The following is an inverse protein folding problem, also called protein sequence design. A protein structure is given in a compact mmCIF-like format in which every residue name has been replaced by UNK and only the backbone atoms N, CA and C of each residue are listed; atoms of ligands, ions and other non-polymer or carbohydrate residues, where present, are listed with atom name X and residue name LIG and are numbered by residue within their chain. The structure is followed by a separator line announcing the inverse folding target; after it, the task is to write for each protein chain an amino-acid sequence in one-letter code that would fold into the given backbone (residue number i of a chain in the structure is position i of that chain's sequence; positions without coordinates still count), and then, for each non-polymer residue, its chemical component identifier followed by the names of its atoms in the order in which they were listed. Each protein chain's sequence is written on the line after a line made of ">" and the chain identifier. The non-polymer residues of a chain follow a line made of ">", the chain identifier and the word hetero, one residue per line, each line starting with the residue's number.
data_IF_715726581337
#
_entry.id   IF_715726581337
#
_cell.length_a   1.000
_cell.length_b   1.000
_cell.length_c   1.000
_cell.angle_alpha   90.00
_cell.angle_beta   90.00
_cell.angle_gamma   90.00
#
_symmetry.space_group_name_H-M   'P 1'
#
loop_
_entity.id
_entity.type
_entity.pdbx_description
1 polymer ?
#
# COMPACT_ATOMS: atom_id res chain seq x y z
N UNK A 1 47.01 -40.20 -24.98
CA UNK A 1 46.38 -41.84 -25.48
C UNK A 1 45.67 -42.45 -24.54
N UNK A 2 44.66 -42.50 -24.70
CA UNK A 2 43.80 -43.75 -23.67
C UNK A 2 44.92 -45.12 -24.13
N UNK A 3 44.44 -46.02 -22.64
CA UNK A 3 43.23 -46.80 -21.61
C UNK A 3 43.80 -47.69 -21.30
N UNK A 4 43.05 -48.31 -20.15
CA UNK A 4 43.05 -49.80 -20.22
C UNK A 4 42.13 -50.01 -18.96
N UNK A 5 41.03 -50.26 -18.88
CA UNK A 5 39.96 -50.88 -18.31
C UNK A 5 40.34 -52.60 -18.18
N UNK A 6 39.58 -53.51 -17.24
CA UNK A 6 39.37 -55.02 -17.40
C UNK A 6 39.23 -55.14 -15.94
N UNK A 7 38.21 -56.03 -15.31
CA UNK A 7 37.44 -56.83 -15.77
C UNK A 7 36.13 -56.94 -13.74
N UNK A 8 34.99 -56.96 -14.39
CA UNK A 8 34.09 -58.38 -14.95
C UNK A 8 34.43 -59.61 -12.55
N UNK A 9 33.19 -59.11 -12.39
CA UNK A 9 32.48 -60.51 -12.08
C UNK A 9 31.17 -60.43 -11.32
N UNK A 10 29.92 -60.91 -11.53
CA UNK A 10 28.65 -61.47 -11.25
C UNK A 10 28.42 -61.34 -9.25
N UNK A 11 27.28 -61.30 -8.93
CA UNK A 11 26.02 -62.26 -9.38
C UNK A 11 24.94 -61.51 -8.57
N UNK A 12 23.46 -62.14 -8.86
CA UNK A 12 22.12 -62.70 -8.35
C UNK A 12 21.10 -61.46 -7.50
N UNK A 13 20.27 -61.33 -8.47
CA UNK A 13 18.96 -60.84 -8.04
C UNK A 13 18.16 -61.67 -7.28
N UNK A 14 17.56 -61.18 -5.57
CA UNK A 14 16.06 -61.18 -5.21
C UNK A 14 15.24 -60.16 -5.24
N UNK A 15 14.15 -60.16 -5.29
CA UNK A 15 13.70 -58.96 -5.03
C UNK A 15 12.79 -57.97 -3.78
N UNK A 16 12.21 -57.42 -3.84
CA UNK A 16 10.89 -56.57 -2.99
C UNK A 16 11.60 -55.75 -1.98
N UNK A 17 11.75 -54.78 -1.45
CA UNK A 17 10.13 -53.68 -1.87
C UNK A 17 11.25 -52.40 -1.30
N UNK A 18 10.91 -51.40 -2.14
CA UNK A 18 11.31 -50.52 -2.80
C UNK A 18 10.24 -49.01 -2.10
N UNK A 19 10.86 -48.69 -0.76
CA UNK A 19 10.41 -47.42 -0.79
C UNK A 19 10.90 -46.20 -1.47
N UNK A 20 10.27 -45.85 -2.25
CA UNK A 20 10.47 -44.98 -3.01
C UNK A 20 10.58 -43.16 -2.29
N UNK A 21 12.37 -42.86 -2.06
CA UNK A 21 12.83 -41.77 -1.61
C UNK A 21 12.12 -40.62 -2.78
N UNK A 22 10.92 -39.81 -2.61
CA UNK A 22 10.78 -38.55 -3.57
C UNK A 22 12.12 -37.53 -3.09
N UNK A 23 12.70 -37.20 -4.52
CA UNK A 23 13.37 -36.03 -4.58
C UNK A 23 13.00 -34.60 -4.58
N UNK A 24 13.49 -33.62 -3.59
CA UNK A 24 13.23 -32.46 -3.38
C UNK A 24 14.49 -31.38 -3.21
N UNK A 25 14.43 -31.12 -4.65
CA UNK A 25 16.15 -29.92 -4.56
C UNK A 25 16.26 -28.84 -3.58
N UNK A 26 17.34 -28.57 -3.12
CA UNK A 26 17.48 -27.54 -2.20
C UNK A 26 17.35 -26.48 -2.88
N UNK A 27 15.89 -25.00 -2.15
CA UNK A 27 15.81 -23.96 -2.10
C UNK A 27 16.58 -23.19 -1.14
N UNK A 28 17.66 -22.83 -0.75
CA UNK A 28 18.49 -21.83 0.19
C UNK A 28 17.11 -20.51 0.50
N UNK A 29 16.31 -20.41 1.27
CA UNK A 29 15.51 -19.54 1.69
C UNK A 29 16.38 -18.82 2.09
N UNK A 30 16.69 -17.19 1.35
CA UNK A 30 17.09 -15.87 1.49
C UNK A 30 16.26 -15.83 2.80
N UNK A 31 16.57 -15.52 4.01
CA UNK A 31 16.02 -15.45 5.29
C UNK A 31 15.57 -13.71 5.54
N UNK A 32 14.61 -13.37 4.99
CA UNK A 32 14.31 -11.98 4.94
C UNK A 32 13.95 -11.87 6.81
N UNK A 33 15.37 -10.63 7.14
CA UNK A 33 15.13 -10.52 8.07
C UNK A 33 14.45 -8.98 8.67
N UNK A 34 13.00 -8.91 8.49
CA UNK A 34 12.26 -8.35 8.83
C UNK A 34 12.87 -7.43 10.07
N UNK A 35 13.09 -6.82 10.12
CA UNK A 35 13.39 -5.61 11.03
C UNK A 35 12.30 -4.99 11.76
N UNK A 36 11.40 -5.26 12.65
CA UNK A 36 10.25 -4.56 13.47
C UNK A 36 10.18 -3.43 13.02
N UNK A 37 9.55 -2.69 12.07
CA UNK A 37 9.32 -1.60 11.81
C UNK A 37 7.98 -1.56 12.35
N UNK A 38 7.99 -1.09 13.56
CA UNK A 38 6.48 -0.80 14.46
C UNK A 38 5.36 -0.04 13.71
N UNK A 39 4.27 -0.20 13.46
CA UNK A 39 3.52 0.27 12.15
C UNK A 39 3.93 1.72 12.64
N UNK A 40 3.62 2.69 11.91
CA UNK A 40 3.81 4.27 12.56
C UNK A 40 2.54 4.44 13.22
N UNK A 41 2.40 5.26 14.92
CA UNK A 41 1.84 6.00 15.09
C UNK A 41 0.70 6.48 14.20
N UNK A 42 -0.20 6.42 14.34
CA UNK A 42 -1.38 7.14 13.41
C UNK A 42 -1.32 8.81 13.47
N UNK A 43 -0.19 9.45 12.63
CA UNK A 43 0.01 10.51 12.63
C UNK A 43 -0.76 11.05 11.22
N UNK A 44 -1.95 11.32 11.15
CA UNK A 44 -2.62 11.35 10.08
C UNK A 44 -2.28 12.92 9.37
N UNK A 45 -1.19 13.23 8.51
CA UNK A 45 -0.82 14.13 7.81
C UNK A 45 -2.14 15.11 7.29
N UNK A 46 -2.15 16.24 7.65
CA UNK A 46 -3.05 16.90 6.98
C UNK A 46 -4.65 16.32 6.92
N UNK A 47 -5.40 16.58 8.25
CA UNK A 47 -6.36 17.01 8.59
C UNK A 47 -7.04 17.67 8.08
N UNK A 48 -8.06 18.07 6.89
CA UNK A 48 -9.38 18.89 6.80
C UNK A 48 -9.93 17.86 7.75
N UNK A 49 -10.58 18.79 8.50
CA UNK A 49 -11.85 18.19 9.52
C UNK A 49 -12.93 18.34 8.44
N UNK A 50 -13.20 17.16 7.81
CA UNK A 50 -14.73 17.41 6.68
C UNK A 50 -14.54 16.61 5.81
N UNK A 51 -14.31 14.83 5.73
CA UNK A 51 -15.59 14.68 4.82
C UNK A 51 -15.39 13.16 5.75
N UNK A 52 -16.25 11.95 5.44
CA UNK A 52 -16.95 10.88 5.97
C UNK A 52 -15.49 9.97 6.52
N UNK A 53 -14.50 9.87 7.13
CA UNK A 53 -13.69 8.95 6.84
C UNK A 53 -13.06 8.71 8.73
N UNK A 54 -13.00 7.13 9.00
CA UNK A 54 -12.04 6.51 9.97
C UNK A 54 -11.20 5.95 9.29
N UNK A 55 -9.64 6.26 10.03
CA UNK A 55 -8.61 5.66 10.27
C UNK A 55 -7.96 6.14 9.02
N UNK A 56 -7.74 5.11 8.45
CA UNK A 56 -7.42 5.20 6.72
C UNK A 56 -8.92 4.73 5.36
N UNK A 57 -9.75 4.37 6.49
CA UNK A 57 -11.18 4.15 5.05
C UNK A 57 -12.43 5.25 5.48
N UNK A 58 -12.83 5.99 4.20
CA UNK A 58 -13.25 6.76 3.79
C UNK A 58 -15.02 6.19 3.49
N UNK A 59 -16.04 6.95 3.75
CA UNK A 59 -17.34 6.18 3.58
C UNK A 59 -18.26 7.59 3.07
N UNK A 60 -18.81 7.27 2.05
CA UNK A 60 -19.79 7.74 0.80
C UNK A 60 -21.22 7.22 1.39
N UNK A 61 -22.36 7.71 1.84
CA UNK A 61 -23.85 7.77 2.09
C UNK A 61 -24.43 7.92 0.60
N UNK A 62 -24.18 6.78 -0.54
CA UNK A 62 -25.30 7.60 -1.43
C UNK A 62 -26.70 7.21 -0.91
N UNK A 63 -27.46 8.07 -1.08
CA UNK A 63 -29.05 8.49 -1.14
C UNK A 63 -29.93 7.93 -2.24
N UNK A 64 -28.92 8.16 -3.19
CA UNK A 64 -29.83 7.98 -4.69
C UNK A 64 -29.80 6.46 -4.48
N UNK A 65 -31.69 5.87 -5.50
CA UNK A 65 -31.42 4.37 -4.65
C UNK A 65 -31.44 3.61 -5.80
N UNK A 66 -29.99 2.35 -5.85
CA UNK A 66 -29.57 1.50 -7.11
C UNK A 66 -30.90 0.60 -7.01
N UNK A 67 -31.10 -0.21 -7.79
CA UNK A 67 -32.28 -0.91 -8.45
C UNK A 67 -31.95 -2.80 -7.57
N UNK A 68 -30.52 -2.38 -7.43
CA UNK A 68 -30.37 -3.79 -6.98
C UNK A 68 -28.73 -3.66 -6.19
N UNK A 69 -28.48 -4.73 -5.47
CA UNK A 69 -27.16 -4.38 -4.95
C UNK A 69 -25.73 -4.36 -5.73
N UNK A 70 -25.86 -5.59 -6.79
CA UNK A 70 -24.68 -5.30 -7.83
C UNK A 70 -24.59 -3.90 -8.50
N UNK A 71 -26.08 -3.04 -8.70
CA UNK A 71 -25.71 -1.77 -9.17
C UNK A 71 -25.02 -0.97 -8.01
N UNK A 72 -25.77 -1.03 -6.94
CA UNK A 72 -24.51 -0.47 -5.67
C UNK A 72 -23.05 -0.27 -5.61
N UNK A 73 -22.78 -1.80 -5.63
CA UNK A 73 -21.26 -2.28 -5.76
C UNK A 73 -20.69 -1.94 -6.98
N UNK A 74 -21.16 -1.75 -8.48
CA UNK A 74 -20.98 -0.75 -9.38
C UNK A 74 -20.71 0.36 -9.50
N UNK A 75 -21.37 1.15 -8.62
CA UNK A 75 -21.51 2.91 -8.32
C UNK A 75 -20.38 3.04 -7.49
N UNK A 76 -20.15 2.10 -6.16
CA UNK A 76 -18.85 2.09 -5.81
C UNK A 76 -17.61 2.03 -6.46
N UNK A 77 -17.76 1.33 -7.01
CA UNK A 77 -16.65 0.67 -7.69
C UNK A 77 -16.23 2.17 -8.85
N UNK A 78 -16.60 2.99 -9.34
CA UNK A 78 -16.32 4.19 -9.80
C UNK A 78 -15.57 4.70 -9.32
N UNK A 79 -15.83 4.92 -7.55
CA UNK A 79 -14.76 5.78 -6.73
C UNK A 79 -13.58 5.04 -6.46
N UNK A 80 -12.42 5.30 -6.63
CA UNK A 80 -10.97 5.13 -6.57
C UNK A 80 -10.71 4.53 -5.67
N UNK A 81 -11.03 2.68 -6.22
CA UNK A 81 -10.34 1.77 -6.06
C UNK A 81 -11.81 1.55 -4.53
N UNK A 82 -12.98 1.46 -4.37
CA UNK A 82 -14.44 2.11 -3.80
C UNK A 82 -14.90 0.27 -3.65
N UNK A 83 -15.55 -0.10 -2.64
CA UNK A 83 -16.57 -1.39 -2.80
C UNK A 83 -17.58 -0.64 -1.92
N UNK A 84 -18.54 -1.84 -1.68
CA UNK A 84 -19.49 -1.44 -0.70
C UNK A 84 -19.22 -2.10 0.72
N UNK A 85 -19.47 -1.19 1.70
CA UNK A 85 -18.17 -1.13 3.36
C UNK A 85 -18.84 -2.14 3.42
N UNK A 86 -17.38 -3.10 3.76
CA UNK A 86 -16.75 -3.83 4.90
C UNK A 86 -16.53 -3.39 6.21
N UNK A 87 -17.86 -4.26 7.26
CA UNK A 87 -17.63 -3.55 8.96
C UNK A 87 -17.28 -4.12 9.67
N UNK A 88 -15.90 -4.62 9.52
CA UNK A 88 -14.64 -5.27 10.17
C UNK A 88 -14.35 -4.98 11.79
N UNK A 89 -14.56 -3.69 11.83
CA UNK A 89 -14.32 -3.62 13.44
C UNK A 89 -15.49 -2.60 14.53
N UNK A 90 -15.84 -2.66 15.45
CA UNK A 90 -17.00 -2.23 16.18
C UNK A 90 -16.64 -1.03 16.22
N UNK A 91 -15.33 -0.28 16.24
CA UNK A 91 -15.38 1.18 15.92
C UNK A 91 -15.83 1.81 14.93
N UNK A 92 -15.72 1.10 13.34
CA UNK A 92 -16.43 1.04 12.43
C UNK A 92 -17.94 1.13 12.19
N UNK A 93 -18.66 0.67 12.84
CA UNK A 93 -19.63 -0.12 13.28
C UNK A 93 -20.79 0.97 13.96
N UNK A 94 -19.62 1.56 15.29
CA UNK A 94 -20.32 2.59 15.98
C UNK A 94 -20.31 4.12 15.02
N UNK A 95 -19.00 4.33 14.54
CA UNK A 95 -18.84 5.57 13.45
C UNK A 95 -20.15 5.24 12.30
N UNK A 96 -20.17 4.42 11.87
CA UNK A 96 -21.29 4.21 10.63
C UNK A 96 -22.70 4.52 11.40
N UNK A 97 -22.77 4.23 12.41
CA UNK A 97 -24.09 4.20 13.09
C UNK A 97 -24.76 5.91 13.14
N UNK A 98 -23.46 6.55 14.22
CA UNK A 98 -23.87 8.19 14.31
C UNK A 98 -24.04 8.78 13.13
N UNK A 99 -22.88 8.57 11.93
CA UNK A 99 -23.44 9.07 10.38
C UNK A 99 -24.56 8.55 10.11
N UNK A 100 -24.96 7.44 10.12
CA UNK A 100 -26.49 7.30 9.36
C UNK A 100 -27.45 7.99 10.27
N UNK A 101 -27.72 8.00 11.81
CA UNK A 101 -28.25 8.60 12.64
C UNK A 101 -28.63 9.99 11.96
N UNK A 102 -27.31 10.73 11.50
CA UNK A 102 -27.51 11.85 11.19
C UNK A 102 -27.75 12.68 10.22
N UNK A 103 -28.10 11.37 8.76
CA UNK A 103 -28.57 11.60 7.71
C UNK A 103 -30.06 12.20 7.65
N UNK A 104 -30.51 13.56 7.45
CA UNK A 104 -31.79 13.62 7.38
C UNK A 104 -32.22 13.49 6.01
N UNK A 105 -32.88 12.39 6.38
CA UNK A 105 -33.97 11.71 5.93
C UNK A 105 -35.35 11.19 5.64
N UNK A 106 -36.51 11.45 4.71
CA UNK A 106 -37.40 11.56 5.35
C UNK A 106 -38.10 9.97 5.10
N UNK A 107 -37.36 9.61 4.07
CA UNK A 107 -38.22 8.36 3.99
C UNK A 107 -37.96 6.66 3.49
N UNK A 108 -36.32 7.26 3.56
CA UNK A 108 -35.49 5.79 3.15
C UNK A 108 -34.19 5.85 4.30
N UNK A 109 -33.99 4.98 5.39
CA UNK A 109 -33.44 4.33 5.96
C UNK A 109 -32.58 3.49 5.90
N UNK A 110 -32.17 2.32 4.79
CA UNK A 110 -31.88 1.36 4.34
C UNK A 110 -30.88 1.56 3.51
N UNK A 111 -29.46 1.00 3.42
CA UNK A 111 -28.14 0.76 2.71
C UNK A 111 -27.54 -0.27 2.29
N UNK A 112 -27.58 -0.83 1.01
CA UNK A 112 -26.61 -1.87 0.57
C UNK A 112 -25.25 -2.56 1.28
N UNK A 113 -24.55 -3.09 1.55
CA UNK A 113 -23.56 -3.25 2.24
C UNK A 113 -22.88 -4.30 1.73
N UNK A 114 -21.62 -4.67 1.60
CA UNK A 114 -20.39 -5.22 1.54
C UNK A 114 -20.68 -6.92 2.41
N UNK A 115 -21.48 -7.18 2.38
CA UNK A 115 -21.84 -8.39 3.26
C UNK A 115 -22.32 -9.56 2.64
N UNK A 116 -21.98 -10.46 2.05
CA UNK A 116 -22.78 -11.55 1.20
C UNK A 116 -22.42 -13.07 1.90
N UNK A 117 -23.16 -13.99 1.45
CA UNK A 117 -22.93 -15.04 1.33
C UNK A 117 -21.75 -15.80 0.50
N UNK A 118 -20.71 -16.26 1.00
CA UNK A 118 -19.82 -17.26 0.12
C UNK A 118 -19.87 -18.98 0.48
N UNK A 119 -20.46 -19.44 -0.19
CA UNK A 119 -20.66 -21.04 0.55
C UNK A 119 -21.11 -20.89 1.51
N UNK A 120 -21.05 -20.89 3.01
CA UNK A 120 -22.11 -21.25 3.86
C UNK A 120 -21.44 -20.35 4.70
N UNK A 121 -20.66 -19.54 4.48
CA UNK A 121 -20.71 -18.17 5.51
C UNK A 121 -20.59 -16.82 4.99
N UNK A 122 -20.65 -15.91 5.81
CA UNK A 122 -20.71 -14.70 5.60
C UNK A 122 -19.60 -14.08 5.82
N UNK A 123 -19.38 -13.23 4.26
CA UNK A 123 -17.55 -12.73 4.12
C UNK A 123 -18.03 -11.48 3.49
N UNK A 124 -17.39 -10.58 3.68
CA UNK A 124 -17.28 -8.82 4.22
C UNK A 124 -16.33 -9.33 2.44
N UNK A 125 -16.88 -8.06 1.54
CA UNK A 125 -15.91 -8.35 0.44
C UNK A 125 -14.38 -7.93 -0.02
N UNK A 126 -13.88 -7.43 1.43
CA UNK A 126 -12.45 -7.58 1.76
C UNK A 126 -11.89 -9.33 1.75
N UNK A 127 -12.83 -10.16 1.58
CA UNK A 127 -12.59 -11.69 2.26
C UNK A 127 -12.46 -11.89 3.79
N UNK A 128 -12.68 -10.88 4.47
CA UNK A 128 -12.81 -11.48 5.89
C UNK A 128 -14.10 -12.16 6.52
N UNK A 129 -14.35 -12.80 7.33
CA UNK A 129 -15.62 -13.16 8.00
C UNK A 129 -15.97 -12.03 8.79
N UNK A 130 -17.54 -12.35 8.67
CA UNK A 130 -18.06 -11.84 9.58
C UNK A 130 -18.03 -12.59 10.79
N UNK A 131 -17.10 -11.07 11.55
CA UNK A 131 -17.07 -11.33 12.99
C UNK A 131 -18.11 -10.35 14.54
N UNK A 132 -18.63 -9.34 13.66
CA UNK A 132 -19.76 -8.56 14.27
C UNK A 132 -21.18 -9.19 14.39
N UNK A 133 -21.62 -9.85 15.13
CA UNK A 133 -23.20 -9.52 15.01
C UNK A 133 -23.80 -8.42 15.47
N UNK A 134 -24.46 -8.14 14.59
CA UNK A 134 -25.43 -6.62 14.72
C UNK A 134 -26.37 -7.14 13.90
N UNK A 135 -27.43 -8.08 13.66
CA UNK A 135 -28.08 -8.37 13.02
C UNK A 135 -29.54 -7.94 13.89
N UNK A 136 -30.61 -7.55 13.04
CA UNK A 136 -31.54 -7.42 13.50
C UNK A 136 -32.51 -8.77 14.27
N UNK A 137 -33.90 -8.63 15.17
CA UNK A 137 -34.05 -9.13 15.87
C UNK A 137 -34.82 -10.47 14.56
N UNK A 138 -34.39 -11.81 14.46
CA UNK A 138 -34.90 -12.89 13.45
C UNK A 138 -34.07 -13.31 12.41
N UNK A 139 -33.52 -12.21 12.05
CA UNK A 139 -32.19 -12.25 11.15
C UNK A 139 -30.93 -12.37 11.61
N UNK A 140 -30.37 -13.38 10.64
CA UNK A 140 -30.31 -13.52 8.81
C UNK A 140 -31.46 -14.45 8.94
N UNK A 141 -32.88 -14.11 8.61
CA UNK A 141 -34.02 -14.99 8.24
C UNK A 141 -33.71 -15.99 7.07
N UNK A 142 -33.17 -16.10 5.91
CA UNK A 142 -32.35 -16.29 4.72
C UNK A 142 -33.69 -17.16 4.30
N UNK A 143 -34.52 -16.24 4.00
CA UNK A 143 -36.45 -16.69 3.35
C UNK A 143 -35.53 -17.12 2.09
N UNK A 144 -36.31 -18.19 1.78
CA UNK A 144 -36.49 -18.97 0.49
C UNK A 144 -35.20 -19.60 0.13
N UNK A 145 -33.84 -19.21 0.82
CA UNK A 145 -32.24 -19.86 0.59
C UNK A 145 -32.01 -18.45 -0.53
N UNK A 146 -32.34 -17.40 -0.71
CA UNK A 146 -32.33 -16.12 -2.12
C UNK A 146 -31.80 -15.01 -1.48
N UNK A 147 -31.33 -14.69 -0.20
CA UNK A 147 -31.35 -13.64 0.92
C UNK A 147 -29.75 -13.37 1.31
N UNK A 148 -28.88 -13.97 -0.16
CA UNK A 148 -27.51 -13.13 0.06
C UNK A 148 -26.50 -12.13 0.07
N UNK A 149 -27.16 -10.82 0.09
CA UNK A 149 -27.26 -9.56 0.16
C UNK A 149 -27.71 -8.99 2.09
N UNK A 150 -27.09 -8.04 1.80
CA UNK A 150 -27.06 -7.24 3.07
C UNK A 150 -27.50 -6.39 3.00
N UNK A 151 -28.35 -5.26 3.74
CA UNK A 151 -28.43 -3.85 4.06
C UNK A 151 -28.33 -3.19 5.79
N UNK A 152 -27.51 -1.91 5.64
CA UNK A 152 -27.77 -1.54 7.00
C UNK A 152 -28.95 -0.73 6.93
N UNK A 153 -29.47 -0.28 8.75
CA UNK A 153 -30.91 0.51 8.92
C UNK A 153 -31.04 2.00 9.43
N UNK A 154 -31.03 3.23 9.37
CA UNK A 154 -31.18 3.53 10.48
C UNK A 154 -32.04 3.33 11.73
N UNK A 155 -33.12 2.90 11.50
CA UNK A 155 -34.44 1.94 12.28
C UNK A 155 -33.60 1.82 13.51
N UNK A 156 -34.62 2.00 14.78
CA UNK A 156 -33.75 1.16 16.02
C UNK A 156 -33.96 -0.37 16.34
N UNK A 157 -32.48 -1.03 16.38
CA UNK A 157 -31.42 -0.14 16.78
C UNK A 157 -30.50 -0.17 15.56
N UNK A 158 -30.15 1.15 15.63
CA UNK A 158 -29.85 1.74 14.28
C UNK A 158 -28.17 1.18 13.99
N UNK A 159 -28.18 1.19 12.40
CA UNK A 159 -26.93 0.74 11.87
C UNK A 159 -27.68 -1.63 11.86
N UNK A 160 -28.56 -1.53 12.38
CA UNK A 160 -29.03 -3.11 12.48
C UNK A 160 -28.82 -3.73 11.16
N UNK A 161 -28.41 -4.73 10.76
CA UNK A 161 -28.22 -5.60 9.83
C UNK A 161 -29.85 -6.46 9.35
N UNK A 162 -29.74 -6.70 8.12
CA UNK A 162 -30.88 -7.41 7.83
C UNK A 162 -30.46 -7.78 6.16
N UNK A 163 -30.73 -9.29 5.61
CA UNK A 163 -30.94 -9.58 4.57
C UNK A 163 -32.30 -9.81 4.19
N UNK A 164 -32.34 -9.06 3.07
CA UNK A 164 -34.15 -9.42 2.24
C UNK A 164 -34.10 -9.40 0.93
N UNK A 165 -35.12 -10.41 0.46
CA UNK A 165 -34.95 -11.42 -1.03
C UNK A 165 -35.63 -10.64 -2.03
N UNK A 166 -36.62 -9.20 -1.55
CA UNK A 166 -37.52 -8.19 -2.47
C UNK A 166 -36.07 -7.52 -2.75
N UNK A 167 -36.11 -7.52 -4.29
CA UNK A 167 -35.24 -6.19 -4.88
C UNK A 167 -36.15 -4.96 -4.31
N UNK A 168 -36.01 -4.80 -3.43
CA UNK A 168 -35.68 -2.98 -2.94
C UNK A 168 -35.07 -2.16 -2.90
N UNK A 169 -35.06 -0.84 -3.89
CA UNK A 169 -34.13 -0.13 -4.16
C UNK A 169 -33.78 0.68 -2.48
N UNK A 170 -32.61 0.57 -2.44
CA UNK A 170 -31.66 1.31 -1.53
C UNK A 170 -30.66 1.88 -1.81
N UNK A 171 -30.13 3.07 -1.24
CA UNK A 171 -29.10 3.58 -1.29
C UNK A 171 -27.95 2.91 -0.86
N UNK A 172 -26.68 2.85 -1.30
CA UNK A 172 -25.58 2.23 -0.84
C UNK A 172 -24.47 3.11 -0.19
N UNK A 173 -23.75 2.24 0.96
CA UNK A 173 -22.37 3.01 1.82
C UNK A 173 -21.49 2.13 0.67
N UNK A 174 -20.78 3.35 0.37
CA UNK A 174 -19.66 2.87 -0.35
C UNK A 174 -18.38 2.98 0.41
N UNK A 175 -17.28 2.38 0.78
CA UNK A 175 -15.85 2.42 1.52
C UNK A 175 -14.90 2.09 0.50
N UNK A 176 -14.07 3.92 0.52
CA UNK A 176 -13.04 4.05 -0.55
C UNK A 176 -11.61 3.52 0.81
N UNK A 177 -10.19 3.58 -0.16
CA UNK A 177 -9.18 3.62 0.50
C UNK A 177 -8.91 5.46 0.95
N UNK A 178 -8.59 6.12 2.05
CA UNK A 178 -8.55 7.27 2.10
C UNK A 178 -7.60 7.72 1.13
N UNK A 179 -7.80 8.75 0.26
CA UNK A 179 -7.35 9.07 -0.80
C UNK A 179 -6.32 9.39 -0.40
N UNK A 180 -5.09 10.04 0.38
CA UNK A 180 -3.72 10.72 0.55
C UNK A 180 -4.35 11.22 -0.88
N UNK A 181 -4.21 12.71 -1.21
CA UNK A 181 -4.17 13.74 -2.07
C UNK A 181 -2.89 13.23 -2.56
N UNK A 182 -2.43 12.37 -3.68
CA UNK A 182 -0.58 11.85 -3.87
C UNK A 182 0.17 12.35 -2.54
N UNK A 183 0.23 12.19 -1.15
CA UNK A 183 0.48 12.36 0.06
C UNK A 183 0.89 11.13 0.60
N UNK A 184 2.26 10.75 0.36
CA UNK A 184 2.21 9.14 1.37
C UNK A 184 3.18 9.99 2.49
N UNK A 185 2.85 9.36 3.78
CA UNK A 185 3.59 9.90 5.02
C UNK A 185 3.48 8.61 5.29
N UNK A 186 4.38 8.85 6.22
CA UNK A 186 5.76 7.90 7.15
C UNK A 186 6.10 8.94 8.49
N UNK A 187 5.52 8.83 9.82
CA UNK A 187 5.67 8.91 10.98
C UNK A 187 5.85 10.82 10.80
N UNK A 188 6.70 11.76 10.74
CA UNK A 188 6.54 12.79 10.63
C UNK A 188 7.15 13.69 9.14
N UNK A 189 7.15 12.70 8.49
CA UNK A 189 7.65 13.25 6.99
C UNK A 189 6.28 12.76 6.14
N UNK A 190 6.03 13.40 5.41
CA UNK A 190 5.28 13.22 3.90
C UNK A 190 6.04 13.31 2.62
N UNK A 191 5.64 12.60 1.79
CA UNK A 191 6.62 12.50 0.42
C UNK A 191 5.50 12.32 -0.80
N UNK A 192 6.22 13.11 -1.77
CA UNK A 192 5.04 13.17 -3.34
C UNK A 192 6.16 12.41 -4.01
N UNK A 193 5.53 11.66 -4.78
CA UNK A 193 6.56 10.92 -6.04
C UNK A 193 6.18 11.18 -7.16
N UNK A 194 6.96 12.09 -7.76
CA UNK A 194 7.11 12.82 -9.05
C UNK A 194 7.86 12.12 -10.11
N UNK A 195 6.49 11.22 -11.10
CA UNK A 195 6.66 10.20 -11.70
C UNK A 195 7.11 10.94 -13.43
N UNK A 196 7.73 12.15 -13.45
CA UNK A 196 8.33 12.48 -14.62
C UNK A 196 10.00 12.69 -14.47
N UNK A 197 10.40 12.02 -15.40
CA UNK A 197 11.35 12.02 -15.64
C UNK A 197 12.53 13.58 -15.91
N UNK A 198 13.41 14.43 -15.18
CA UNK A 198 14.10 15.59 -15.51
C UNK A 198 15.16 15.53 -14.28
N UNK A 199 15.93 16.80 -14.70
CA UNK A 199 17.24 17.03 -14.28
C UNK A 199 16.98 17.26 -12.72
N UNK A 200 17.83 17.06 -11.89
CA UNK A 200 18.11 16.95 -10.60
C UNK A 200 17.89 18.37 -10.10
N UNK A 201 18.02 19.24 -10.41
CA UNK A 201 17.81 21.06 -10.23
C UNK A 201 16.63 21.52 -10.49
N UNK A 202 15.87 20.81 -11.48
CA UNK A 202 14.84 20.91 -11.73
C UNK A 202 13.81 20.78 -10.63
N UNK A 203 13.96 19.62 -9.80
CA UNK A 203 13.40 18.53 -9.49
C UNK A 203 13.59 19.37 -7.69
N UNK A 204 14.39 19.89 -7.45
CA UNK A 204 14.88 20.15 -6.54
C UNK A 204 13.86 21.48 -6.06
N UNK A 205 14.19 22.15 -7.39
CA UNK A 205 13.20 23.50 -7.21
C UNK A 205 11.58 23.18 -7.41
N UNK A 206 11.18 22.13 -7.59
CA UNK A 206 9.56 21.51 -7.34
C UNK A 206 9.14 21.16 -6.39
N UNK A 207 10.19 20.34 -5.49
CA UNK A 207 9.92 19.94 -4.05
C UNK A 207 9.85 21.33 -2.94
N UNK A 208 10.67 22.14 -3.44
CA UNK A 208 10.73 23.43 -2.63
C UNK A 208 9.48 24.31 -2.75
N UNK A 209 8.96 24.35 -3.87
CA UNK A 209 7.67 24.99 -4.40
C UNK A 209 6.39 24.03 -3.78
N UNK A 210 6.82 23.50 -3.34
CA UNK A 210 5.78 21.85 -2.79
C UNK A 210 5.89 21.81 -1.03
N UNK A 211 6.70 23.29 -0.64
CA UNK A 211 7.44 23.46 0.90
C UNK A 211 8.19 22.20 1.47
N UNK A 212 8.41 21.19 0.51
CA UNK A 212 9.35 20.32 0.90
C UNK A 212 10.86 20.57 0.33
N UNK A 213 11.68 19.28 0.19
CA UNK A 213 13.27 19.32 -0.39
C UNK A 213 13.11 17.72 -0.90
N UNK A 214 14.11 17.69 -1.43
CA UNK A 214 14.03 16.09 -2.01
C UNK A 214 14.38 15.24 -0.92
N UNK A 215 14.16 13.90 -0.32
CA UNK A 215 13.54 12.90 0.62
C UNK A 215 14.86 12.69 0.91
N UNK A 216 15.12 12.90 2.14
CA UNK A 216 16.21 12.57 3.32
C UNK A 216 15.72 10.77 3.87
N UNK A 217 16.65 10.16 3.60
CA UNK A 217 16.31 8.69 4.56
C UNK A 217 16.82 8.73 5.39
N UNK A 218 16.46 9.14 7.12
CA UNK A 218 17.25 8.64 7.80
C UNK A 218 17.15 7.89 8.88
N UNK A 219 16.06 6.99 8.50
CA UNK A 219 15.77 5.68 9.36
C UNK A 219 15.66 4.22 8.07
N UNK A 220 16.15 3.09 9.25
CA UNK A 220 15.90 2.03 8.20
C UNK A 220 14.48 1.65 7.84
N UNK A 221 13.37 2.46 9.21
CA UNK A 221 12.08 1.98 8.74
C UNK A 221 11.57 2.76 7.35
N UNK A 222 11.68 4.13 7.69
CA UNK A 222 11.55 5.29 6.58
C UNK A 222 11.81 4.26 5.25
N UNK A 223 13.45 3.98 5.07
CA UNK A 223 13.64 3.90 3.20
C UNK A 223 13.17 2.64 3.38
N UNK A 224 12.33 1.36 4.35
CA UNK A 224 11.57 0.36 3.97
C UNK A 224 10.49 0.64 3.21
N UNK A 225 9.55 2.03 4.08
CA UNK A 225 8.62 2.15 3.76
C UNK A 225 8.55 2.98 1.65
N UNK A 226 9.63 3.81 1.67
CA UNK A 226 9.91 4.37 0.15
C UNK A 226 10.49 3.32 -0.22
N UNK A 227 10.82 1.97 -0.04
CA UNK A 227 11.50 1.39 -1.46
C UNK A 227 9.71 0.68 -1.25
N UNK A 228 8.59 0.10 -0.81
CA UNK A 228 7.87 -0.41 -0.98
C UNK A 228 7.07 0.35 -1.82
N UNK A 229 7.10 2.03 -1.97
CA UNK A 229 6.13 2.85 -2.49
C UNK A 229 6.88 3.14 -3.94
N UNK A 230 8.01 3.15 -3.96
CA UNK A 230 8.46 3.34 -5.31
C UNK A 230 7.93 2.22 -6.76
N UNK A 231 8.21 0.95 -5.60
CA UNK A 231 7.86 -0.15 -6.12
C UNK A 231 6.13 0.19 -7.12
N UNK A 232 5.16 0.65 -6.60
CA UNK A 232 3.81 0.93 -6.86
C UNK A 232 3.73 1.78 -8.03
N UNK A 233 4.80 2.67 -7.95
CA UNK A 233 4.54 3.82 -8.73
C UNK A 233 5.08 3.65 -10.32
N UNK A 234 4.13 3.64 -11.25
CA UNK A 234 4.19 4.39 -12.78
C UNK A 234 4.76 5.47 -13.22
N UNK A 235 5.97 5.10 -13.72
CA UNK A 235 6.86 6.34 -14.45
C UNK A 235 6.61 6.60 -15.65
N UNK A 236 6.35 7.82 -16.20
CA UNK A 236 6.09 8.01 -17.43
C UNK A 236 6.85 9.16 -17.92
N UNK A 237 7.62 9.05 -19.22
CA UNK A 237 8.46 9.08 -19.85
C UNK A 237 9.17 8.40 -21.03
N UNK A 238 10.38 8.67 -21.32
CA UNK A 238 10.66 8.37 -22.83
C UNK A 238 11.10 7.05 -22.55
N UNK A 239 10.71 5.56 -22.75
CA UNK A 239 11.63 4.30 -21.76
C UNK A 239 12.68 3.89 -22.47
N UNK A 240 13.94 4.38 -21.91
CA UNK A 240 15.09 3.59 -22.15
C UNK A 240 14.37 2.63 -20.97
N UNK A 241 14.49 1.46 -21.27
CA UNK A 241 14.31 0.50 -20.39
C UNK A 241 15.53 0.52 -18.93
N UNK A 242 16.27 1.25 -19.03
CA UNK A 242 17.78 1.85 -18.53
C UNK A 242 17.46 1.96 -16.84
N UNK A 243 16.17 3.19 -16.56
CA UNK A 243 16.48 2.95 -14.87
C UNK A 243 15.38 3.02 -14.17
N UNK A 244 15.08 2.13 -13.05
CA UNK A 244 14.13 2.02 -11.95
C UNK A 244 14.63 2.64 -11.12
N UNK A 245 15.41 4.11 -11.06
CA UNK A 245 16.53 4.58 -10.03
C UNK A 245 15.29 6.22 -10.28
N UNK A 246 15.31 6.53 -8.60
CA UNK A 246 14.59 8.18 -8.36
C UNK A 246 15.33 8.65 -7.25
N UNK A 247 15.78 9.90 -7.87
CA UNK A 247 16.59 11.13 -7.44
C UNK A 247 15.68 11.22 -6.26
N UNK A 248 17.21 11.24 -5.19
CA UNK A 248 16.54 11.43 -3.30
C UNK A 248 17.75 12.60 -3.28
N UNK A 249 17.65 12.98 -1.94
CA UNK A 249 18.45 14.44 -1.50
C UNK A 249 19.99 14.25 -1.01
N UNK A 250 20.38 12.89 -1.33
CA UNK A 250 21.90 12.31 -0.92
C UNK A 250 22.63 13.54 -1.97
N UNK A 251 23.38 14.01 -1.64
CA UNK A 251 24.51 14.71 -2.49
C UNK A 251 26.01 15.05 -1.70
N UNK A 252 26.92 15.37 -2.96
CA UNK A 252 28.20 15.59 -2.41
C UNK A 252 28.72 16.40 -3.45
N UNK A 253 29.18 17.77 -2.74
CA UNK A 253 30.62 18.71 -3.81
C UNK A 253 31.29 18.02 -4.09
N UNK A 254 32.62 17.98 -4.95
CA UNK A 254 33.86 17.50 -5.11
C UNK A 254 34.80 16.95 -4.29
N UNK A 255 34.90 16.37 -3.91
CA UNK A 255 36.09 16.26 -2.64
C UNK A 255 35.97 16.46 -1.43
N UNK A 256 34.08 16.40 -1.42
CA UNK A 256 33.29 16.33 -0.12
C UNK A 256 32.65 14.94 0.53
N UNK A 257 32.40 14.99 1.62
CA UNK A 257 31.40 13.89 2.20
C UNK A 257 29.81 13.87 1.17
N UNK A 258 29.12 13.16 1.51
CA UNK A 258 28.22 13.11 1.25
C UNK A 258 27.08 13.45 2.62
N UNK A 259 26.10 14.22 1.72
CA UNK A 259 25.44 14.87 3.07
C UNK A 259 23.73 15.09 2.27
N UNK A 260 22.38 15.05 2.92
CA UNK A 260 21.62 15.39 3.00
C UNK A 260 20.90 16.91 2.48
N UNK A 261 20.03 17.18 1.63
CA UNK A 261 20.06 18.46 0.98
C UNK A 261 19.04 18.99 2.30
N UNK A 262 17.82 18.43 2.96
CA UNK A 262 17.10 18.69 4.07
C UNK A 262 17.27 18.28 5.64
N UNK A 263 18.56 17.49 5.77
CA UNK A 263 18.55 17.16 6.98
C UNK A 263 19.89 17.90 7.70
N UNK A 264 19.95 17.97 8.89
CA UNK A 264 21.22 18.47 9.01
C UNK A 264 22.00 17.00 9.96
N UNK A 265 21.57 16.02 9.65
CA UNK A 265 22.47 14.53 10.17
C UNK A 265 22.92 14.44 9.03
N UNK A 266 24.43 13.97 8.87
CA UNK A 266 24.89 12.97 7.89
C UNK A 266 25.10 11.75 8.20
N UNK A 267 24.41 11.55 9.33
CA UNK A 267 24.06 9.88 9.19
C UNK A 267 23.13 9.27 8.52
N UNK A 268 23.67 8.38 7.85
CA UNK A 268 23.39 6.98 6.48
C UNK A 268 23.79 5.77 6.65
N UNK A 269 22.90 5.42 6.72
CA UNK A 269 23.62 3.62 6.48
C UNK A 269 24.45 3.71 5.47
N UNK A 270 25.79 3.52 5.23
CA UNK A 270 26.84 3.02 4.14
C UNK A 270 26.83 1.68 4.02
N UNK A 271 25.65 0.77 4.60
CA UNK A 271 25.35 -0.61 4.10
C UNK A 271 24.97 -0.18 2.70
N UNK A 272 24.20 0.91 2.32
CA UNK A 272 23.38 1.01 1.53
C UNK A 272 23.85 1.72 0.07
N UNK A 273 25.05 1.58 -0.14
CA UNK A 273 25.70 1.53 -0.89
C UNK A 273 25.96 0.25 -1.83
N UNK A 274 26.00 0.30 -3.09
CA UNK A 274 26.04 -1.25 -4.04
C UNK A 274 27.74 -1.46 -3.75
N UNK A 275 28.35 -2.87 -3.62
CA UNK A 275 29.38 -3.17 -3.10
C UNK A 275 30.53 -2.66 -4.25
N UNK A 276 30.28 -1.83 -5.11
CA UNK A 276 31.03 -1.10 -6.19
C UNK A 276 31.05 0.20 -5.67
N UNK A 277 30.32 0.65 -5.25
CA UNK A 277 30.36 2.59 -5.18
C UNK A 277 30.64 3.50 -4.36
N UNK A 278 30.80 4.52 -4.28
CA UNK A 278 30.74 5.18 -5.47
C UNK A 278 31.89 5.36 -6.88
N UNK A 279 31.83 4.59 -7.94
CA UNK A 279 33.14 4.25 -9.21
C UNK A 279 32.22 5.55 -9.93
N UNK A 280 30.98 6.57 -10.01
CA UNK A 280 31.08 7.55 -10.84
C UNK A 280 32.55 8.53 -10.84
N UNK A 281 33.12 9.06 -12.06
CA UNK A 281 34.04 9.87 -12.30
C UNK A 281 34.66 10.35 -10.86
N UNK A 282 36.01 9.70 -10.96
CA UNK A 282 36.97 10.97 -10.01
C UNK A 282 35.68 11.95 -9.63
N UNK A 283 36.76 12.14 -7.85
CA UNK A 283 35.82 12.66 -7.11
C UNK A 283 36.22 14.13 -6.76
N UNK A 284 37.04 14.77 -8.00
CA UNK A 284 37.93 15.66 -7.92
C UNK A 284 37.07 16.66 -9.28
N UNK A 285 36.43 15.90 -9.96
CA UNK A 285 35.37 16.81 -10.98
C UNK A 285 34.18 17.12 -11.12
N UNK A 286 33.43 16.28 -10.37
CA UNK A 286 31.80 16.18 -10.55
C UNK A 286 31.36 16.27 -8.94
N UNK A 287 29.76 17.09 -9.13
CA UNK A 287 29.05 16.98 -7.91
C UNK A 287 28.39 15.75 -8.22
N UNK A 288 28.33 14.58 -7.55
CA UNK A 288 27.44 13.39 -6.90
C UNK A 288 26.55 13.46 -6.31
N UNK A 289 25.37 13.00 -7.01
CA UNK A 289 23.90 12.59 -6.19
C UNK A 289 23.50 11.02 -6.44
N UNK A 290 22.74 11.07 -5.07
CA UNK A 290 22.18 9.37 -5.49
C UNK A 290 21.45 9.39 -6.03
N UNK A 291 21.09 8.50 -6.66
CA UNK A 291 19.43 7.45 -6.54
C UNK A 291 19.24 6.59 -6.14
N UNK A 292 17.94 6.18 -6.18
CA UNK A 292 17.56 4.56 -5.16
C UNK A 292 16.82 4.18 -6.14
N UNK A 293 17.06 2.91 -6.18
CA UNK A 293 16.74 1.63 -7.30
C UNK A 293 15.73 0.84 -6.59
N UNK A 294 14.77 1.00 -7.82
CA UNK A 294 13.62 -0.05 -7.53
C UNK A 294 13.76 -1.41 -6.73
N UNK A 295 15.37 -2.07 -7.51
CA UNK A 295 15.57 -3.35 -7.68
C UNK A 295 16.71 -3.23 -6.14
N UNK A 296 15.92 -4.38 -5.23
CA UNK A 296 16.81 -4.57 -4.36
C UNK A 296 18.50 -4.55 -4.19
N UNK A 297 18.62 -5.34 -4.82
CA UNK A 297 20.26 -5.26 -4.97
C UNK A 297 21.46 -4.22 -5.56
N UNK A 298 20.25 -3.15 -6.49
CA UNK A 298 21.15 -1.93 -6.63
C UNK A 298 20.72 -0.94 -5.98
N UNK A 299 20.84 -0.70 -4.42
CA UNK A 299 20.16 0.61 -3.92
C UNK A 299 20.10 2.10 -3.81
N UNK A 300 21.99 2.08 -3.44
CA UNK A 300 22.23 3.87 -4.41
C UNK A 300 23.35 3.65 -5.80
N UNK A 301 22.92 4.66 -6.40
CA UNK A 301 24.25 5.07 -7.34
C UNK A 301 24.12 6.11 -7.51
N UNK A 302 25.70 6.43 -7.85
CA UNK A 302 25.91 7.56 -8.35
C UNK A 302 25.62 8.02 -9.55
N UNK A 303 24.47 9.21 -9.78
CA UNK A 303 23.87 9.48 -10.87
C UNK A 303 24.27 11.34 -10.67
N UNK A 304 24.66 11.63 -12.32
CA UNK A 304 25.11 12.78 -12.56
C UNK A 304 23.97 14.02 -12.68
N UNK A 305 24.31 14.63 -11.86
CA UNK A 305 22.84 15.93 -11.98
C UNK A 305 22.53 16.20 -13.82
N UNK A 306 24.02 16.36 -14.71
CA UNK A 306 23.84 17.62 -15.55
C UNK A 306 23.45 16.14 -16.28
N UNK A 307 23.33 14.69 -16.73
CA UNK A 307 23.34 14.06 -17.58
C UNK A 307 22.13 12.87 -17.13
N UNK A 308 21.81 13.18 -16.33
CA UNK A 308 20.51 11.90 -16.19
C UNK A 308 19.20 12.78 -16.09
N UNK A 309 18.34 12.51 -16.27
CA UNK A 309 16.77 12.55 -16.34
C UNK A 309 16.39 11.64 -15.00
N UNK A 310 15.28 11.96 -14.43
CA UNK A 310 14.86 10.41 -13.28
C UNK A 310 14.15 11.06 -13.04
N UNK A 311 12.88 10.09 -12.32
CA UNK A 311 11.88 10.20 -11.23
C UNK A 311 12.52 10.94 -10.00
N UNK A 312 11.70 11.35 -9.29
CA UNK A 312 11.99 11.96 -7.92
C UNK A 312 10.87 12.00 -6.85
N UNK A 313 11.38 11.99 -5.63
CA UNK A 313 10.64 11.91 -4.35
C UNK A 313 11.03 13.66 -3.69
N UNK A 314 9.53 14.14 -3.28
CA UNK A 314 10.09 15.07 -2.60
C UNK A 314 9.68 14.54 -1.18
N UNK A 315 10.67 15.41 -0.09
CA UNK A 315 9.88 15.16 1.37
C UNK A 315 9.09 16.46 1.99
N UNK A 316 8.31 16.78 3.08
CA UNK A 316 7.62 17.33 3.70
C UNK A 316 7.97 17.13 4.93
N UNK A 317 8.61 17.74 6.16
CA UNK A 317 8.25 17.66 7.53
C UNK A 317 7.10 18.42 8.25
N UNK A 318 6.72 17.82 8.77
CA UNK A 318 5.73 18.23 9.22
C UNK A 318 5.45 18.92 10.84
N UNK A 319 5.67 20.18 10.74
CA UNK A 319 5.07 20.98 11.94
C UNK A 319 4.24 20.79 12.86
N UNK A 320 4.56 20.06 14.04
CA UNK A 320 3.93 19.68 15.01
C UNK A 320 3.70 20.91 16.10
N UNK A 321 2.14 21.70 15.47
CA UNK A 321 1.69 22.78 16.88
C UNK A 321 0.96 22.38 17.98
N UNK A 322 1.41 22.02 19.42
CA UNK A 322 0.52 21.53 19.84
C UNK A 322 -0.63 22.73 19.86
N UNK A 323 -1.92 22.45 20.44
CA UNK A 323 -3.09 23.15 20.52
C UNK A 323 -2.76 23.91 21.31
N UNK A 324 -3.00 25.49 21.78
CA UNK A 324 -3.19 26.13 22.97
C UNK A 324 -4.15 26.60 23.74
#
# INVERSE_FOLDING_TARGET
>A
MASRNYLFFCSFFIFLFWAGATKEENENELQDSSVGCDSPSSIICGVPAGENCLGDSCYTFNTDRTRTWKDARDECNKSNNGDLVSIETKEELVYLQEKIKKLNLQHHKEWYIGLSVKGSLWEWFSGKPLTINHWYNDEPSNYFWKEDIVYISRQPPAGGFGDYYKKYPRGAICETKRVSNGKYCYDTSCYTFLNREQYYDVHRKQCKKLGGDLVSLETECEWAYITKEIRRQKVTGNHSHANDDWFIGLSRKPLTSWKWVNSASNSFDKRIWTHTYPRGRSPYVSMGIAALSKNPERIFKDALSACDEKPFICEKKIEYHPPT
#
